data_IF_345359501144
#
_entry.id   IF_345359501144
#
_cell.length_a   1.000
_cell.length_b   1.000
_cell.length_c   1.000
_cell.angle_alpha   90.00
_cell.angle_beta   90.00
_cell.angle_gamma   90.00
#
_symmetry.space_group_name_H-M   'P 1'
#
loop_
_entity.id
_entity.type
_entity.pdbx_description
1 polymer ?
#
# COMPACT_ATOMS: atom_id res chain seq x y z
N UNK A 1 -11.75 14.57 -15.33
CA UNK A 1 -10.21 14.75 -14.56
C UNK A 1 -10.02 13.50 -13.82
N UNK A 2 -8.48 12.98 -14.08
CA UNK A 2 -8.36 11.74 -12.87
C UNK A 2 -7.95 12.55 -11.75
N UNK A 3 -8.11 10.78 -10.82
CA UNK A 3 -8.12 11.67 -9.39
C UNK A 3 -6.72 12.04 -8.98
N UNK A 4 -5.54 11.69 -10.08
CA UNK A 4 -4.41 12.52 -10.09
C UNK A 4 -4.10 13.77 -10.29
N UNK A 5 -4.76 14.05 -11.12
CA UNK A 5 -4.96 15.69 -11.68
C UNK A 5 -5.76 16.25 -10.51
N UNK A 6 -6.75 16.15 -10.09
CA UNK A 6 -7.42 16.68 -8.80
C UNK A 6 -6.09 16.73 -7.46
N UNK A 7 -5.23 15.47 -7.54
CA UNK A 7 -4.16 15.95 -6.55
C UNK A 7 -3.27 16.88 -6.85
N UNK A 8 -2.72 17.27 -7.77
CA UNK A 8 -2.36 17.73 -8.61
C UNK A 8 -2.56 19.02 -8.55
N UNK A 9 -3.24 19.77 -8.65
CA UNK A 9 -4.21 20.87 -9.06
C UNK A 9 -4.46 20.92 -7.12
N UNK A 10 -5.02 20.11 -6.25
CA UNK A 10 -4.90 20.40 -4.57
C UNK A 10 -3.32 21.04 -4.27
N UNK A 11 -2.70 20.17 -4.84
CA UNK A 11 -1.04 20.61 -4.27
C UNK A 11 -0.82 21.87 -4.66
N UNK A 12 -0.63 22.17 -6.38
CA UNK A 12 -0.59 23.88 -6.78
C UNK A 12 -1.21 24.97 -6.12
N UNK A 13 -2.60 24.67 -5.78
CA UNK A 13 -3.57 25.55 -5.18
C UNK A 13 -2.59 25.90 -3.52
N UNK A 14 -2.36 25.17 -3.18
CA UNK A 14 -1.64 24.95 -1.96
C UNK A 14 0.26 25.29 -1.88
N UNK A 15 0.23 25.21 -2.77
CA UNK A 15 2.37 25.49 -3.10
C UNK A 15 2.54 26.40 -4.74
N UNK A 16 1.90 27.47 -4.77
CA UNK A 16 1.72 28.34 -6.23
C UNK A 16 3.37 28.10 -6.95
N UNK A 17 4.32 27.82 -6.06
CA UNK A 17 5.19 28.20 -6.57
C UNK A 17 6.19 26.45 -7.05
N UNK A 18 5.96 25.61 -7.04
CA UNK A 18 5.63 24.15 -7.25
C UNK A 18 5.11 24.09 -8.35
N UNK A 19 6.15 23.83 -9.74
CA UNK A 19 5.75 23.20 -10.81
C UNK A 19 4.75 22.27 -11.30
N UNK A 20 3.98 21.82 -12.40
CA UNK A 20 2.86 21.26 -12.72
C UNK A 20 3.98 20.00 -12.32
N UNK A 21 4.94 19.73 -13.32
CA UNK A 21 6.09 18.88 -13.22
C UNK A 21 6.42 18.12 -11.65
N UNK A 22 6.78 19.09 -10.89
CA UNK A 22 7.05 18.49 -9.63
C UNK A 22 5.97 17.91 -8.86
N UNK A 23 4.46 19.02 -8.88
CA UNK A 23 3.29 18.12 -8.24
C UNK A 23 3.38 16.82 -8.53
N UNK A 24 3.43 16.68 -10.05
CA UNK A 24 2.72 15.20 -10.86
C UNK A 24 4.05 14.07 -9.91
N UNK A 25 5.62 14.58 -10.07
CA UNK A 25 6.47 13.84 -9.25
C UNK A 25 5.92 13.84 -8.11
N UNK A 26 5.80 14.42 -7.17
CA UNK A 26 5.85 14.18 -5.82
C UNK A 26 4.08 13.32 -5.67
N UNK A 27 3.12 13.60 -6.32
CA UNK A 27 2.05 12.59 -5.81
C UNK A 27 2.55 10.97 -6.79
N UNK A 28 3.09 10.85 -7.80
CA UNK A 28 3.64 9.68 -8.02
C UNK A 28 4.21 8.99 -7.15
N UNK A 29 5.62 9.39 -6.59
CA UNK A 29 5.95 8.85 -5.63
C UNK A 29 5.49 8.51 -4.41
N UNK A 30 4.68 9.70 -4.27
CA UNK A 30 4.19 9.02 -2.95
C UNK A 30 3.16 8.23 -2.83
N UNK A 31 2.75 7.41 -4.49
CA UNK A 31 1.75 6.21 -4.71
C UNK A 31 2.12 5.53 -4.55
N UNK A 32 3.77 5.04 -5.19
CA UNK A 32 4.49 3.91 -5.93
C UNK A 32 4.95 3.22 -4.09
N UNK A 33 5.17 4.83 -3.63
CA UNK A 33 5.77 4.59 -1.74
C UNK A 33 4.65 3.58 -1.00
N UNK A 34 3.16 4.18 -0.85
CA UNK A 34 2.30 3.27 -0.44
C UNK A 34 2.19 2.15 -0.96
N UNK A 35 2.38 1.58 -2.74
CA UNK A 35 2.11 0.58 -3.23
C UNK A 35 3.43 -0.80 -2.22
N UNK A 36 4.31 0.33 -2.37
CA UNK A 36 5.69 -0.80 -1.91
C UNK A 36 5.36 -1.44 -0.41
N UNK A 37 5.10 0.14 0.35
CA UNK A 37 4.22 -0.30 1.76
C UNK A 37 3.35 -1.62 1.77
N UNK A 38 2.10 -1.55 0.96
CA UNK A 38 1.16 -2.74 1.04
C UNK A 38 1.18 -3.95 0.27
N UNK A 39 2.48 -3.95 -0.57
CA UNK A 39 2.65 -5.15 -1.06
C UNK A 39 3.69 -6.30 0.18
N UNK A 40 4.75 -5.14 0.79
CA UNK A 40 5.49 -5.63 1.93
C UNK A 40 4.87 -5.99 3.30
N UNK A 41 3.10 -5.43 3.60
CA UNK A 41 2.46 -5.50 4.54
C UNK A 41 1.86 -7.14 4.40
N UNK A 42 1.20 -7.13 3.52
CA UNK A 42 0.51 -8.09 2.46
C UNK A 42 1.33 -9.26 2.73
N UNK A 43 2.71 -9.37 1.87
CA UNK A 43 3.87 -10.26 2.21
C UNK A 43 4.14 -11.22 3.73
N UNK A 44 4.51 -10.02 4.85
CA UNK A 44 4.63 -10.17 5.85
C UNK A 44 3.16 -10.78 6.91
N UNK A 45 2.36 -10.23 6.22
CA UNK A 45 0.67 -11.19 6.87
C UNK A 45 0.24 -12.64 6.25
N UNK A 46 1.22 -12.99 4.84
CA UNK A 46 0.66 -14.04 4.57
C UNK A 46 2.08 -15.03 5.18
N UNK A 47 2.96 -14.70 5.17
CA UNK A 47 4.32 -15.49 5.72
C UNK A 47 4.09 -15.84 7.12
N UNK A 48 3.35 -14.92 7.82
CA UNK A 48 2.62 -15.41 9.41
C UNK A 48 2.09 -16.45 9.09
N UNK A 49 0.49 -16.29 7.88
CA UNK A 49 -0.25 -17.00 8.05
C UNK A 49 0.19 -18.25 7.65
N UNK A 50 1.16 -18.57 6.38
CA UNK A 50 1.86 -20.18 6.37
C UNK A 50 2.69 -20.14 7.21
N UNK A 51 3.51 -19.76 8.30
CA UNK A 51 4.01 -20.21 9.47
C UNK A 51 2.87 -20.54 10.37
N UNK A 52 1.56 -19.93 10.90
CA UNK A 52 0.81 -20.40 11.57
C UNK A 52 0.14 -21.65 11.34
N UNK A 53 -0.10 -21.82 10.04
CA UNK A 53 -0.61 -23.37 9.59
C UNK A 53 0.30 -24.47 9.55
N UNK A 54 2.00 -23.90 9.40
CA UNK A 54 2.45 -25.36 9.36
C UNK A 54 2.80 -25.61 10.57
N UNK A 55 2.06 -24.81 11.94
CA UNK A 55 2.90 -24.66 13.23
C UNK A 55 1.25 -25.31 13.72
N UNK A 56 0.11 -25.47 12.75
CA UNK A 56 -0.83 -26.08 13.56
C UNK A 56 -0.78 -26.90 13.94
N UNK A 57 -1.36 -27.22 15.34
CA UNK A 57 -1.30 -29.20 15.88
C UNK A 57 -2.34 -30.14 14.64
N UNK A 58 -1.97 -31.11 14.77
CA UNK A 58 -3.26 -32.00 14.13
C UNK A 58 -4.33 -32.35 14.88
N UNK A 59 -5.29 -31.72 14.25
CA UNK A 59 -6.33 -31.69 15.40
C UNK A 59 -6.70 -33.74 15.33
N UNK A 60 -5.99 -34.07 16.43
CA UNK A 60 -6.46 -35.34 16.38
C UNK A 60 -8.26 -35.44 16.18
N UNK A 61 -8.74 -35.90 15.01
CA UNK A 61 -10.18 -36.84 14.55
C UNK A 61 -10.87 -37.19 16.06
N UNK A 62 -10.80 -36.75 17.54
CA UNK A 62 -11.45 -37.11 18.61
C UNK A 62 -12.96 -36.34 18.78
N UNK A 63 -13.63 -37.20 17.92
CA UNK A 63 -15.24 -37.44 18.27
C UNK A 63 -16.28 -38.27 16.61
N UNK A 64 -16.12 -39.82 16.91
CA UNK A 64 -17.19 -40.42 16.38
C UNK A 64 -16.94 -42.28 16.79
#
# INVERSE_FOLDING_TARGET
>A
MTKIDDKVEKLLAKHPSLTKLDAIKIVTEKNERKKKKRVEKTDRSNAKKLKNEANRPERDEVDS
#
